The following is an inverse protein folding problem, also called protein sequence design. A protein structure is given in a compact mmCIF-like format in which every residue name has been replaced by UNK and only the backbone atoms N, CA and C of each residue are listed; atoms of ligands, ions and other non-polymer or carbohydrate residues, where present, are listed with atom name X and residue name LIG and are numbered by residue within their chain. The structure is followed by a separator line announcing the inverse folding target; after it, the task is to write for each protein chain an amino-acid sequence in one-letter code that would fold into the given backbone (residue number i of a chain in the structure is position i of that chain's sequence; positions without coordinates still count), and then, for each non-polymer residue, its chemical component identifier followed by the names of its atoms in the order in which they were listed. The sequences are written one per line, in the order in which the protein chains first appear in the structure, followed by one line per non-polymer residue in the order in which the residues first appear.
data_IF_942781899095
#
_entry.id   IF_942781899095
#
_cell.length_a   1.000
_cell.length_b   1.000
_cell.length_c   1.000
_cell.angle_alpha   90.00
_cell.angle_beta   90.00
_cell.angle_gamma   90.00
#
_symmetry.space_group_name_H-M   'P 1'
#
loop_
_entity.id
_entity.type
_entity.pdbx_description
1 polymer ?
#
# COMPACT_ATOMS: atom_id res chain seq x y z
N UNK A 1 -15.53 -51.85 14.85
CA UNK A 1 -16.79 -52.73 13.45
C UNK A 1 -18.11 -52.17 13.27
N UNK A 2 -18.33 -52.24 12.16
CA UNK A 2 -19.65 -51.90 11.72
C UNK A 2 -20.73 -50.98 12.42
N UNK A 3 -21.52 -50.48 11.65
CA UNK A 3 -22.71 -49.91 12.09
C UNK A 3 -23.41 -50.77 12.10
N UNK A 4 -25.16 -50.12 12.19
CA UNK A 4 -25.60 -50.32 10.76
C UNK A 4 -27.24 -48.99 11.00
N UNK A 5 -27.38 -48.56 9.65
CA UNK A 5 -28.08 -47.79 9.36
C UNK A 5 -29.88 -48.60 9.61
N UNK A 6 -30.88 -47.69 9.87
CA UNK A 6 -32.31 -48.20 9.63
C UNK A 6 -33.01 -46.68 9.03
N UNK A 7 -33.47 -47.20 7.61
CA UNK A 7 -34.25 -46.16 7.20
C UNK A 7 -35.77 -46.58 7.00
N UNK A 8 -36.39 -45.47 7.35
CA UNK A 8 -37.96 -45.96 6.68
C UNK A 8 -38.71 -44.22 6.21
N UNK A 9 -39.02 -44.46 5.00
CA UNK A 9 -39.85 -42.72 4.64
C UNK A 9 -41.56 -43.62 4.52
N UNK A 10 -42.12 -42.39 4.64
CA UNK A 10 -43.52 -42.05 3.41
C UNK A 10 -43.92 -40.71 3.63
N UNK A 11 -44.71 -40.54 2.30
CA UNK A 11 -45.14 -39.23 1.79
C UNK A 11 -46.17 -38.95 2.36
N UNK A 12 -46.59 -37.66 2.09
CA UNK A 12 -47.89 -37.42 2.20
C UNK A 12 -48.21 -35.68 1.79
N UNK A 13 -48.85 -35.31 0.94
CA UNK A 13 -49.55 -34.58 0.17
C UNK A 13 -50.57 -34.31 -0.02
N UNK A 14 -50.99 -33.14 0.28
CA UNK A 14 -53.03 -32.41 -0.14
C UNK A 14 -52.79 -30.87 -0.53
N UNK A 15 -53.50 -31.01 -1.76
CA UNK A 15 -53.71 -29.37 -2.13
C UNK A 15 -55.42 -29.32 -1.61
N UNK A 16 -56.26 -28.20 -1.60
CA UNK A 16 -57.62 -28.24 -1.75
C UNK A 16 -57.65 -26.77 -2.97
N UNK A 17 -59.01 -26.67 -3.39
CA UNK A 17 -59.37 -25.33 -4.30
C UNK A 17 -60.67 -25.13 -4.67
N UNK A 18 -61.30 -24.23 -3.81
CA UNK A 18 -62.74 -23.76 -4.98
C UNK A 18 -62.47 -22.22 -4.94
N UNK A 19 -62.69 -21.33 -5.54
CA UNK A 19 -64.16 -21.01 -6.60
C UNK A 19 -64.85 -20.25 -5.33
N UNK A 20 -65.26 -19.13 -6.01
CA UNK A 20 -65.07 -17.79 -6.50
C UNK A 20 -66.12 -16.73 -5.76
N UNK A 21 -66.42 -15.75 -6.05
CA UNK A 21 -66.92 -15.43 -7.80
C UNK A 21 -67.61 -14.20 -7.85
N UNK A 22 -67.51 -13.03 -8.49
CA UNK A 22 -67.84 -11.49 -9.07
C UNK A 22 -68.07 -11.01 -8.28
N UNK A 23 -68.68 -9.53 -7.89
CA UNK A 23 -68.12 -8.28 -9.36
C UNK A 23 -67.64 -6.57 -8.98
N UNK A 24 -68.39 -5.17 -9.25
CA UNK A 24 -67.98 -5.03 -10.13
C UNK A 24 -67.66 -3.88 -10.17
N UNK A 25 -66.94 -3.03 -11.23
CA UNK A 25 -67.19 -1.42 -12.04
C UNK A 25 -65.36 -0.47 -11.00
N UNK A 26 -65.08 0.05 -11.45
CA UNK A 26 -65.24 1.17 -12.11
C UNK A 26 -64.02 1.42 -13.10
N UNK A 27 -63.97 1.80 -14.43
CA UNK A 27 -62.88 2.00 -15.44
C UNK A 27 -62.13 3.43 -15.29
N UNK A 28 -60.70 3.46 -15.18
CA UNK A 28 -60.39 4.70 -15.88
C UNK A 28 -58.95 4.68 -16.85
N UNK A 29 -58.97 4.59 -18.25
CA UNK A 29 -58.62 4.41 -19.19
C UNK A 29 -57.08 5.10 -19.22
N UNK A 30 -56.47 4.58 -19.84
CA UNK A 30 -55.38 5.62 -20.88
C UNK A 30 -54.44 4.71 -21.18
N UNK A 31 -54.06 4.88 -22.82
CA UNK A 31 -54.40 4.02 -24.08
C UNK A 31 -52.67 4.53 -24.47
N UNK A 32 -52.29 3.14 -24.84
CA UNK A 32 -50.98 2.52 -25.91
C UNK A 32 -51.20 1.84 -26.91
N UNK A 33 -50.97 1.67 -27.94
CA UNK A 33 -51.50 0.74 -28.91
C UNK A 33 -50.29 -0.47 -29.34
N UNK A 34 -50.40 -1.48 -29.69
CA UNK A 34 -49.73 -2.45 -29.49
C UNK A 34 -48.73 -2.68 -30.83
N UNK A 35 -47.66 -3.36 -31.17
CA UNK A 35 -47.05 -3.41 -32.43
C UNK A 35 -47.43 -3.85 -33.35
N UNK A 36 -47.46 -3.74 -34.88
CA UNK A 36 -47.20 -4.74 -35.91
C UNK A 36 -46.21 -5.16 -36.56
N UNK A 37 -46.49 -6.24 -36.70
CA UNK A 37 -44.84 -7.01 -37.42
C UNK A 37 -45.56 -7.62 -38.92
N UNK A 38 -45.00 -7.40 -40.19
CA UNK A 38 -45.32 -8.16 -41.03
C UNK A 38 -44.20 -10.02 -41.30
N UNK A 39 -44.83 -10.48 -41.50
CA UNK A 39 -44.06 -12.12 -41.59
C UNK A 39 -43.07 -12.11 -42.25
N UNK A 40 -42.37 -13.63 -42.69
CA UNK A 40 -41.48 -13.88 -43.35
C UNK A 40 -41.36 -13.49 -44.63
N UNK A 41 -40.75 -13.45 -45.58
CA UNK A 41 -40.40 -13.57 -46.89
C UNK A 41 -39.24 -14.55 -46.80
N UNK A 42 -38.94 -15.73 -46.86
CA UNK A 42 -37.61 -16.87 -47.62
C UNK A 42 -37.09 -16.08 -49.09
N UNK A 43 -36.16 -15.97 -48.79
CA UNK A 43 -35.65 -15.84 -50.41
C UNK A 43 -34.30 -16.19 -50.47
N UNK A 44 -33.38 -17.50 -50.31
CA UNK A 44 -32.55 -17.83 -50.96
C UNK A 44 -30.84 -17.66 -51.41
N UNK A 45 -30.57 -16.52 -50.49
CA UNK A 45 -28.79 -16.44 -50.09
C UNK A 45 -28.73 -15.45 -48.68
N UNK A 46 -27.83 -16.30 -48.10
CA UNK A 46 -26.44 -17.06 -47.82
C UNK A 46 -26.38 -18.08 -46.93
N UNK A 47 -25.93 -19.38 -47.09
CA UNK A 47 -25.79 -20.21 -46.40
C UNK A 47 -24.10 -20.43 -46.10
N UNK A 48 -23.64 -20.32 -44.93
CA UNK A 48 -22.59 -20.80 -44.21
C UNK A 48 -21.12 -20.36 -44.60
N UNK A 49 -20.82 -19.08 -43.84
CA UNK A 49 -19.40 -19.05 -43.65
C UNK A 49 -19.45 -18.64 -42.27
N UNK A 50 -19.46 -19.99 -41.39
CA UNK A 50 -19.39 -19.80 -39.73
C UNK A 50 -17.79 -19.68 -40.13
N UNK A 51 -17.53 -18.07 -40.07
CA UNK A 51 -15.97 -18.16 -39.57
C UNK A 51 -15.93 -17.94 -38.03
N UNK A 52 -15.62 -18.46 -37.48
CA UNK A 52 -14.70 -18.44 -36.15
C UNK A 52 -14.33 -17.37 -35.55
N UNK A 53 -14.80 -16.91 -34.75
CA UNK A 53 -14.71 -15.16 -33.93
C UNK A 53 -13.39 -15.85 -33.31
N UNK A 54 -12.21 -15.46 -34.22
CA UNK A 54 -11.03 -15.46 -33.29
C UNK A 54 -11.03 -14.69 -32.24
N UNK A 55 -11.18 -14.98 -31.33
CA UNK A 55 -10.54 -14.65 -29.91
C UNK A 55 -8.89 -14.36 -30.45
N UNK A 56 -8.86 -13.18 -30.50
CA UNK A 56 -6.46 -13.64 -30.77
C UNK A 56 -6.50 -13.51 -29.16
N UNK A 57 -6.17 -14.75 -28.57
CA UNK A 57 -5.61 -15.14 -27.32
C UNK A 57 -4.12 -14.71 -27.52
N UNK A 58 -3.36 -14.15 -26.45
CA UNK A 58 -1.76 -13.99 -26.09
C UNK A 58 -1.43 -15.31 -25.40
N UNK A 59 -0.33 -15.52 -26.22
CA UNK A 59 0.67 -16.42 -25.13
C UNK A 59 2.02 -15.86 -24.39
N UNK A 60 1.79 -15.97 -23.07
CA UNK A 60 2.46 -15.06 -22.50
C UNK A 60 3.66 -16.08 -21.44
N UNK A 61 4.98 -15.75 -21.77
CA UNK A 61 6.01 -16.70 -21.45
C UNK A 61 6.06 -15.44 -20.03
N UNK A 62 5.55 -16.55 -18.84
CA UNK A 62 5.75 -15.65 -17.20
C UNK A 62 7.18 -16.55 -16.43
N UNK A 63 7.90 -15.81 -16.41
CA UNK A 63 9.43 -16.71 -15.94
C UNK A 63 9.75 -16.00 -14.58
N UNK A 64 10.35 -17.11 -13.79
CA UNK A 64 10.96 -16.53 -12.46
C UNK A 64 12.59 -16.16 -12.50
N UNK A 65 13.29 -15.78 -11.42
CA UNK A 65 14.73 -15.43 -11.94
C UNK A 65 15.40 -16.86 -11.63
N UNK A 66 14.44 -17.86 -11.01
CA UNK A 66 15.02 -19.42 -10.64
C UNK A 66 14.99 -19.91 -12.25
N UNK A 67 14.62 -19.67 -13.30
CA UNK A 67 14.69 -20.10 -14.62
C UNK A 67 13.61 -21.08 -14.85
N UNK A 68 12.58 -21.38 -13.93
CA UNK A 68 11.29 -21.70 -13.75
C UNK A 68 10.44 -20.80 -14.50
N UNK A 69 9.55 -21.49 -15.62
CA UNK A 69 8.44 -20.61 -16.16
C UNK A 69 7.25 -21.36 -16.38
N UNK A 70 5.89 -20.19 -16.92
CA UNK A 70 4.35 -20.76 -17.03
C UNK A 70 4.37 -20.44 -18.55
N UNK A 71 4.11 -20.76 -19.44
CA UNK A 71 3.25 -21.17 -20.76
C UNK A 71 1.92 -19.96 -20.26
N UNK A 72 1.38 -19.16 -20.76
CA UNK A 72 0.02 -18.73 -19.88
C UNK A 72 -0.75 -18.17 -21.35
N UNK A 73 -1.71 -18.84 -22.06
CA UNK A 73 -2.62 -18.66 -22.91
C UNK A 73 -3.72 -17.60 -21.63
N UNK A 74 -3.70 -16.15 -22.39
CA UNK A 74 -4.38 -15.32 -22.06
C UNK A 74 -5.75 -14.57 -23.10
N UNK A 75 -6.92 -14.32 -22.71
CA UNK A 75 -7.57 -13.46 -23.78
C UNK A 75 -7.19 -11.61 -23.28
N UNK A 76 -6.64 -10.93 -23.84
CA UNK A 76 -6.40 -9.40 -24.05
C UNK A 76 -6.59 -8.32 -23.59
N UNK A 77 -7.80 -8.82 -23.79
CA UNK A 77 -9.22 -7.84 -23.14
C UNK A 77 -9.07 -8.36 -21.17
N UNK A 78 -9.02 -9.64 -21.23
CA UNK A 78 -8.32 -9.42 -19.50
C UNK A 78 -7.76 -8.91 -18.95
N UNK A 79 -8.39 -8.65 -17.89
CA UNK A 79 -7.07 -7.71 -16.53
C UNK A 79 -5.36 -8.34 -16.27
N UNK A 80 -4.62 -7.56 -16.02
CA UNK A 80 -3.33 -8.39 -15.70
C UNK A 80 -3.29 -9.27 -14.16
N UNK A 81 -4.34 -9.20 -13.46
CA UNK A 81 -4.74 -10.02 -12.53
C UNK A 81 -4.76 -11.49 -12.93
N UNK A 82 -5.51 -11.55 -13.89
CA UNK A 82 -6.11 -13.02 -14.41
C UNK A 82 -5.20 -13.74 -15.21
N UNK A 83 -3.79 -12.98 -15.75
CA UNK A 83 -2.52 -13.79 -15.67
C UNK A 83 -1.71 -13.70 -15.16
N UNK A 84 -1.68 -12.80 -13.92
CA UNK A 84 -1.49 -13.32 -13.23
C UNK A 84 -1.31 -14.47 -11.95
N UNK A 85 -2.71 -14.79 -11.64
CA UNK A 85 -3.94 -15.83 -11.14
C UNK A 85 -3.37 -17.40 -11.78
N UNK A 86 -3.22 -17.14 -13.25
CA UNK A 86 -2.41 -18.17 -14.39
C UNK A 86 -1.50 -18.19 -14.04
N UNK A 87 -0.27 -17.90 -13.90
CA UNK A 87 0.62 -17.66 -13.61
C UNK A 87 0.79 -18.38 -12.28
N UNK A 88 0.40 -18.01 -10.91
CA UNK A 88 0.97 -18.21 -9.67
C UNK A 88 0.28 -19.82 -9.71
N UNK A 89 -0.83 -20.45 -10.73
CA UNK A 89 -1.48 -21.74 -10.71
C UNK A 89 -0.49 -22.50 -11.44
N UNK A 90 0.19 -22.19 -12.36
CA UNK A 90 0.93 -23.31 -13.25
C UNK A 90 2.29 -23.24 -12.05
N UNK A 91 2.96 -21.62 -11.49
CA UNK A 91 4.05 -22.26 -11.30
C UNK A 91 3.86 -22.58 -9.73
N UNK A 92 2.74 -22.92 -9.23
CA UNK A 92 2.23 -23.43 -7.78
C UNK A 92 2.82 -22.70 -7.11
N UNK A 93 3.09 -21.39 -6.76
CA UNK A 93 4.15 -20.19 -6.17
C UNK A 93 2.88 -18.49 -6.31
N UNK A 94 3.07 -18.36 -5.06
CA UNK A 94 2.13 -17.11 -4.55
C UNK A 94 3.69 -15.97 -5.29
N UNK A 95 2.95 -14.80 -6.31
CA UNK A 95 3.94 -14.02 -7.30
C UNK A 95 3.56 -12.48 -5.79
N UNK A 96 4.30 -11.63 -6.34
CA UNK A 96 4.90 -10.69 -5.62
C UNK A 96 4.49 -8.77 -6.79
N UNK A 97 4.79 -9.57 -7.93
CA UNK A 97 4.81 -8.58 -9.11
C UNK A 97 5.10 -9.32 -10.57
N UNK A 98 4.21 -8.83 -11.19
CA UNK A 98 4.42 -9.12 -13.17
C UNK A 98 5.76 -8.02 -13.63
N UNK A 99 6.63 -8.13 -14.00
CA UNK A 99 7.38 -6.85 -14.77
C UNK A 99 7.17 -7.91 -16.26
N UNK A 100 7.59 -5.86 -17.04
CA UNK A 100 7.26 -6.39 -18.76
C UNK A 100 8.31 -5.49 -19.01
N UNK A 101 9.40 -5.86 -19.63
CA UNK A 101 10.59 -4.43 -20.44
C UNK A 101 10.41 -2.92 -19.99
N UNK A 102 8.81 -2.89 -19.79
CA UNK A 102 8.35 -1.74 -19.75
C UNK A 102 8.08 -0.95 -18.46
N UNK A 103 8.13 -1.96 -17.63
CA UNK A 103 8.70 -1.85 -16.16
C UNK A 103 7.19 -2.88 -15.31
N UNK A 104 7.03 -2.41 -14.21
CA UNK A 104 5.86 -3.32 -12.85
C UNK A 104 4.33 -3.55 -13.91
N UNK A 105 3.77 -4.51 -14.17
CA UNK A 105 2.43 -4.55 -14.86
C UNK A 105 1.69 -4.26 -13.52
N UNK A 106 0.58 -2.74 -14.06
CA UNK A 106 -0.72 -3.11 -13.46
C UNK A 106 -1.53 -3.97 -13.31
N UNK A 107 -2.20 -4.25 -12.05
CA UNK A 107 -3.64 -5.42 -12.52
C UNK A 107 -4.48 -5.67 -12.99
N UNK A 108 -5.35 -4.21 -11.99
CA UNK A 108 -6.54 -3.92 -13.50
C UNK A 108 -6.38 -3.61 -14.65
N UNK A 109 -5.29 -3.33 -15.47
CA UNK A 109 -5.32 -2.90 -16.74
C UNK A 109 -5.51 -4.36 -17.03
N UNK A 110 -6.14 -4.15 -18.48
CA UNK A 110 -5.80 -4.99 -19.84
C UNK A 110 -4.43 -5.51 -20.39
N UNK A 111 -4.49 -6.79 -20.81
CA UNK A 111 -3.13 -7.17 -21.03
C UNK A 111 -2.69 -6.33 -22.35
N UNK A 112 -3.96 -6.00 -23.22
CA UNK A 112 -3.51 -4.79 -24.09
C UNK A 112 -2.99 -3.86 -23.62
N UNK A 113 -3.97 -3.12 -22.56
CA UNK A 113 -3.31 -1.71 -22.45
C UNK A 113 -2.39 -1.26 -21.61
N UNK A 114 -2.05 -2.63 -20.93
CA UNK A 114 -0.29 -2.90 -20.15
C UNK A 114 0.63 -2.96 -21.41
N UNK A 115 0.60 -2.77 -22.29
CA UNK A 115 1.57 -3.10 -23.67
C UNK A 115 2.14 -4.49 -23.91
N UNK A 116 1.44 -5.25 -23.56
CA UNK A 116 1.96 -6.68 -23.49
C UNK A 116 1.39 -6.88 -25.15
N UNK A 117 2.10 -8.18 -25.93
CA UNK A 117 1.66 -8.90 -27.04
C UNK A 117 1.95 -10.31 -26.77
N UNK A 118 1.12 -11.20 -27.70
CA UNK A 118 1.33 -12.42 -27.88
C UNK A 118 3.29 -12.55 -28.23
N UNK A 119 3.58 -13.60 -27.49
CA UNK A 119 4.71 -14.05 -27.11
C UNK A 119 5.47 -13.13 -26.20
N UNK A 120 5.26 -12.57 -25.77
CA UNK A 120 5.78 -11.65 -24.56
C UNK A 120 6.39 -12.33 -23.60
N UNK A 121 7.81 -12.05 -22.81
CA UNK A 121 8.30 -12.45 -21.78
C UNK A 121 8.25 -11.96 -20.45
N UNK A 122 7.72 -12.12 -19.62
CA UNK A 122 7.20 -11.24 -18.46
C UNK A 122 8.04 -12.13 -17.34
N UNK A 123 9.18 -11.18 -16.15
CA UNK A 123 9.26 -11.42 -15.31
C UNK A 123 8.79 -11.78 -13.86
N UNK A 124 8.51 -12.57 -13.82
CA UNK A 124 7.84 -12.78 -11.81
C UNK A 124 8.40 -12.59 -11.07
N UNK A 125 8.26 -11.58 -9.96
CA UNK A 125 8.98 -11.51 -8.79
C UNK A 125 8.07 -12.88 -7.72
N UNK A 126 8.98 -14.25 -6.91
CA UNK A 126 8.20 -14.44 -6.51
C UNK A 126 7.42 -13.83 -5.04
N UNK A 127 6.71 -14.03 -4.12
CA UNK A 127 6.22 -13.73 -2.98
C UNK A 127 6.90 -14.46 -1.89
N UNK A 128 8.23 -14.28 -0.65
CA UNK A 128 8.77 -15.42 0.04
C UNK A 128 7.85 -15.51 1.07
N UNK A 129 7.84 -17.00 1.46
CA UNK A 129 6.39 -17.93 2.10
C UNK A 129 7.30 -16.99 3.64
N UNK A 130 6.80 -15.80 4.11
CA UNK A 130 7.32 -15.50 5.69
C UNK A 130 6.04 -15.09 6.22
N UNK A 131 5.78 -15.06 7.23
CA UNK A 131 4.59 -14.03 7.81
C UNK A 131 4.76 -12.76 7.94
N UNK A 132 4.37 -11.67 7.18
CA UNK A 132 4.34 -10.16 7.41
C UNK A 132 3.59 -9.69 8.69
N UNK A 133 4.19 -9.20 9.48
CA UNK A 133 3.46 -8.31 10.63
C UNK A 133 3.48 -7.57 10.74
N UNK A 134 2.58 -6.84 10.97
CA UNK A 134 2.54 -5.06 10.83
C UNK A 134 1.87 -4.57 12.31
N UNK A 135 2.51 -3.10 12.66
CA UNK A 135 2.16 -2.34 13.52
C UNK A 135 2.77 -0.80 13.74
N UNK A 136 1.52 0.55 13.87
CA UNK A 136 1.51 1.60 13.96
C UNK A 136 3.01 1.39 15.52
N UNK A 137 3.71 2.40 15.53
CA UNK A 137 4.24 2.71 16.30
C UNK A 137 3.30 2.95 17.97
N UNK A 138 2.11 3.22 18.03
CA UNK A 138 0.97 3.64 19.06
C UNK A 138 -0.28 2.58 18.89
N UNK A 139 -0.21 1.36 17.81
CA UNK A 139 -1.32 0.72 17.61
C UNK A 139 -1.53 -0.20 19.08
N UNK A 140 -3.09 -0.22 18.96
CA UNK A 140 -3.43 -1.03 20.09
C UNK A 140 -3.72 -2.34 19.73
N UNK A 141 -3.27 -3.20 18.21
CA UNK A 141 -3.88 -4.00 17.40
C UNK A 141 -2.68 -4.04 16.38
N UNK A 142 -2.31 -5.72 16.18
CA UNK A 142 -1.69 -5.83 15.26
C UNK A 142 -2.23 -6.71 14.07
N UNK A 143 -1.62 -6.76 12.76
CA UNK A 143 -2.21 -7.37 11.74
C UNK A 143 -0.76 -8.29 11.27
N UNK A 144 -1.01 -9.88 10.81
CA UNK A 144 -0.12 -10.53 10.14
C UNK A 144 -0.87 -10.84 8.78
N UNK A 145 -0.59 -10.96 7.80
CA UNK A 145 -0.56 -11.79 6.74
C UNK A 145 -0.28 -13.31 6.64
N UNK A 146 -0.80 -14.06 6.65
CA UNK A 146 -0.89 -15.73 6.27
C UNK A 146 -1.34 -16.68 5.48
N UNK A 147 -0.63 -16.87 4.75
CA UNK A 147 -1.31 -17.99 3.62
C UNK A 147 -2.19 -16.99 2.40
N UNK A 148 -1.79 -15.69 2.53
CA UNK A 148 -2.76 -15.18 1.96
C UNK A 148 -4.39 -14.18 2.43
N UNK A 149 -4.25 -14.97 3.69
CA UNK A 149 -5.52 -14.31 4.83
C UNK A 149 -4.21 -13.44 5.38
N UNK A 150 -5.07 -12.71 6.54
CA UNK A 150 -4.94 -11.88 7.43
C UNK A 150 -5.71 -12.32 8.71
N UNK A 151 -4.62 -12.52 9.57
CA UNK A 151 -4.90 -12.36 11.04
C UNK A 151 -4.63 -11.18 12.17
N UNK A 152 -5.56 -10.89 12.62
CA UNK A 152 -5.23 -9.78 13.65
C UNK A 152 -5.81 -9.97 15.04
N UNK A 153 -5.04 -9.29 16.23
CA UNK A 153 -5.58 -9.41 17.49
C UNK A 153 -4.91 -7.60 18.19
N UNK A 154 -5.43 -7.91 19.08
CA UNK A 154 -5.44 -6.66 20.31
C UNK A 154 -6.98 -6.13 20.48
N UNK A 155 -7.04 -4.67 20.43
CA UNK A 155 -8.31 -4.01 20.96
C UNK A 155 -9.11 -4.02 19.60
N UNK A 156 -10.51 -4.49 19.30
CA UNK A 156 -11.35 -4.99 18.47
C UNK A 156 -11.65 -3.04 17.69
N UNK A 157 -11.67 -2.26 18.67
CA UNK A 157 -12.38 -0.90 17.94
C UNK A 157 -10.83 0.01 17.55
N UNK A 158 -9.95 -0.69 17.27
CA UNK A 158 -8.44 0.01 16.90
C UNK A 158 -7.51 -0.83 15.72
N UNK A 159 -8.98 -1.94 15.39
CA UNK A 159 -8.52 -2.57 14.00
C UNK A 159 -8.01 -4.15 14.28
N UNK A 160 -7.83 -4.71 16.02
CA UNK A 160 -7.77 -5.85 16.29
C UNK A 160 -8.73 -7.27 15.98
N UNK A 161 -9.57 -6.76 15.05
CA UNK A 161 -10.87 -7.77 14.94
C UNK A 161 -11.00 -7.12 13.40
N UNK A 162 -10.72 -8.16 12.88
CA UNK A 162 -11.00 -8.29 11.25
C UNK A 162 -12.42 -9.27 11.12
N UNK A 163 -13.34 -9.97 11.42
CA UNK A 163 -13.93 -10.65 11.14
C UNK A 163 -15.03 -10.85 10.30
N UNK A 164 -15.60 -8.60 10.63
CA UNK A 164 -16.77 -8.22 9.52
C UNK A 164 -16.24 -8.17 7.85
N UNK A 165 -14.75 -7.91 7.85
CA UNK A 165 -14.16 -8.31 6.76
C UNK A 165 -13.51 -9.12 6.04
N UNK A 166 -13.36 -10.19 6.94
CA UNK A 166 -12.80 -11.76 6.51
C UNK A 166 -12.57 -11.95 5.39
N UNK A 167 -14.57 -12.23 4.49
CA UNK A 167 -14.17 -12.53 3.21
C UNK A 167 -13.62 -11.31 2.30
N UNK A 168 -13.47 -10.67 2.29
CA UNK A 168 -12.90 -9.30 1.23
C UNK A 168 -11.46 -9.33 1.74
N UNK A 169 -10.77 -9.75 2.95
CA UNK A 169 -9.44 -9.91 2.97
C UNK A 169 -8.79 -11.37 2.62
N UNK A 170 -8.56 -11.61 1.43
CA UNK A 170 -8.32 -12.43 0.07
C UNK A 170 -7.06 -11.80 -0.40
N UNK A 171 -6.00 -12.62 -0.71
CA UNK A 171 -4.93 -12.64 -1.65
C UNK A 171 -4.32 -10.94 -0.99
N UNK A 172 -4.17 -11.15 0.04
CA UNK A 172 -3.49 -9.59 0.79
C UNK A 172 -2.05 -9.79 0.58
N UNK A 173 -1.94 -8.80 -0.29
CA UNK A 173 -0.28 -8.52 -0.28
C UNK A 173 0.44 -7.85 0.43
N UNK A 174 -0.14 -6.93 0.77
CA UNK A 174 0.41 -5.75 2.46
C UNK A 174 -0.98 -5.34 3.23
N UNK A 175 -0.33 -4.83 4.48
CA UNK A 175 -1.41 -4.60 5.10
C UNK A 175 -0.42 -3.03 5.96
N UNK A 176 -0.81 -1.86 6.14
CA UNK A 176 -1.04 -1.09 7.22
C UNK A 176 -1.77 -0.73 7.88
N UNK A 177 -1.26 -0.36 8.93
CA UNK A 177 -1.87 0.14 10.28
C UNK A 177 -1.74 1.52 10.73
N UNK A 178 -2.29 1.97 11.33
CA UNK A 178 -2.86 3.16 11.84
C UNK A 178 -2.88 3.42 13.55
N UNK A 179 -2.99 4.09 13.80
CA UNK A 179 -3.71 4.02 15.70
C UNK A 179 -5.27 3.84 15.92
N UNK A 180 -5.84 3.58 15.17
CA UNK A 180 -6.92 3.26 15.19
C UNK A 180 -7.98 2.45 14.34
N UNK A 181 -6.94 2.12 13.11
CA UNK A 181 -7.50 1.23 11.82
C UNK A 181 -6.16 0.32 11.61
N UNK A 182 -7.07 -0.01 10.83
CA UNK A 182 -6.08 -1.51 9.67
C UNK A 182 -6.53 -0.68 7.89
N UNK A 183 -5.74 -1.35 7.09
CA UNK A 183 -5.97 -1.38 5.26
C UNK A 183 -5.17 -2.36 4.86
N UNK A 184 -5.37 -2.87 4.23
CA UNK A 184 -5.02 -4.07 3.18
C UNK A 184 -5.16 -3.86 1.92
N UNK A 185 -3.74 -3.88 1.24
CA UNK A 185 -3.44 -3.79 -0.24
C UNK A 185 -3.87 -5.62 -0.70
N UNK A 186 -4.66 -5.37 -1.74
CA UNK A 186 -5.09 -6.95 -2.37
C UNK A 186 -4.75 -6.76 -3.76
N UNK A 187 -4.16 -7.89 -3.88
CA UNK A 187 -3.33 -8.72 -5.49
C UNK A 187 -4.40 -8.06 -6.44
N UNK A 188 -5.16 -7.72 -6.39
CA UNK A 188 -5.96 -6.77 -7.54
C UNK A 188 -6.02 -5.70 -7.48
N UNK A 189 -5.16 -4.54 -6.40
CA UNK A 189 -4.86 -3.75 -6.65
C UNK A 189 -5.89 -2.76 -5.44
N UNK A 190 -7.15 -3.57 -5.68
CA UNK A 190 -8.26 -2.98 -4.16
C UNK A 190 -7.46 -3.09 -2.87
N UNK A 191 -8.48 -2.08 -1.75
CA UNK A 191 -8.11 -1.94 -0.51
C UNK A 191 -9.16 -2.45 0.27
N UNK A 192 -9.37 -2.96 1.31
CA UNK A 192 -10.27 -3.36 2.18
C UNK A 192 -9.39 -2.50 3.80
N UNK A 193 -10.50 -1.79 4.31
CA UNK A 193 -10.04 -1.48 5.58
C UNK A 193 -11.19 -2.08 6.64
N UNK A 194 -10.09 -1.94 7.87
CA UNK A 194 -11.35 -2.51 9.09
C UNK A 194 -10.71 -1.77 10.49
N UNK A 195 -11.32 -1.96 11.43
CA UNK A 195 -10.78 -0.83 12.64
C UNK A 195 -12.54 0.51 13.14
N UNK A 196 -12.10 1.33 13.72
CA UNK A 196 -12.58 2.32 13.73
C UNK A 196 -13.03 3.45 12.10
N UNK A 197 -14.32 3.24 12.43
CA UNK A 197 -14.86 3.21 10.84
C UNK A 197 -14.04 5.18 10.53
N UNK A 198 -14.52 6.12 12.13
CA UNK A 198 -14.15 7.41 11.33
C UNK A 198 -12.94 7.72 11.33
N UNK A 199 -11.88 6.80 11.63
CA UNK A 199 -10.35 6.77 11.58
C UNK A 199 -9.91 6.02 10.10
N UNK A 200 -10.56 6.07 9.11
CA UNK A 200 -10.20 5.25 8.25
C UNK A 200 -10.27 3.62 7.90
N UNK A 201 -10.96 3.26 9.49
CA UNK A 201 -11.55 1.44 9.57
C UNK A 201 -13.00 1.25 8.56
N UNK A 202 -13.36 2.14 7.72
CA UNK A 202 -14.84 2.54 6.42
C UNK A 202 -13.84 2.86 5.96
N UNK A 203 -13.99 1.98 4.14
CA UNK A 203 -13.19 2.92 3.11
C UNK A 203 -14.55 2.81 2.13
N UNK A 204 -15.67 2.37 2.47
CA UNK A 204 -16.95 2.47 1.47
C UNK A 204 -16.84 3.49 0.47
N UNK A 205 -17.24 4.96 0.86
CA UNK A 205 -17.46 5.86 -0.09
C UNK A 205 -15.95 6.06 -0.90
N UNK A 206 -14.83 6.05 -0.49
CA UNK A 206 -13.85 5.76 -1.74
C UNK A 206 -13.60 4.44 -2.39
N UNK A 207 -14.64 3.57 -1.97
CA UNK A 207 -13.84 2.17 -2.70
C UNK A 207 -13.73 1.97 -3.92
N UNK A 208 -14.75 3.11 -4.77
CA UNK A 208 -14.23 3.03 -6.72
C UNK A 208 -13.57 3.70 -6.58
N UNK A 209 -12.52 5.19 -6.02
CA UNK A 209 -11.59 5.34 -6.10
C UNK A 209 -10.08 4.37 -5.25
N UNK A 210 -10.28 3.69 -4.48
CA UNK A 210 -9.30 2.45 -4.62
C UNK A 210 -8.87 1.44 -5.03
N UNK A 211 -8.76 1.58 -6.13
CA UNK A 211 -8.22 0.85 -7.36
C UNK A 211 -6.77 0.91 -7.92
N UNK A 212 -5.96 -0.04 -8.56
CA UNK A 212 -4.72 0.70 -9.17
C UNK A 212 -3.68 0.60 -7.72
N UNK A 213 -4.10 0.44 -6.53
CA UNK A 213 -3.12 0.96 -5.22
C UNK A 213 -1.74 0.46 -5.24
N UNK A 214 -0.76 1.39 -5.28
CA UNK A 214 0.18 0.74 -5.41
C UNK A 214 1.64 0.64 -3.72
N UNK A 215 0.59 1.86 -2.93
CA UNK A 215 1.00 2.27 -1.64
C UNK A 215 0.41 2.88 -0.84
N UNK A 216 0.27 2.14 0.52
CA UNK A 216 -0.54 3.09 1.30
C UNK A 216 0.85 3.70 2.48
N UNK A 217 -0.20 5.14 2.78
CA UNK A 217 0.34 5.77 4.10
C UNK A 217 -0.82 6.15 5.12
N UNK A 218 -0.26 5.83 6.49
CA UNK A 218 -0.79 5.97 7.57
C UNK A 218 -0.52 7.13 8.41
N UNK A 219 -1.30 8.34 8.37
CA UNK A 219 -1.31 8.98 9.76
C UNK A 219 -2.07 8.00 11.02
N UNK A 220 -2.28 9.00 12.37
CA UNK A 220 -3.00 8.26 13.18
C UNK A 220 -4.28 7.72 12.90
N UNK A 221 -5.42 8.85 12.24
CA UNK A 221 -6.77 8.52 11.73
C UNK A 221 -7.41 8.52 10.71
N UNK A 222 -6.20 8.38 9.59
CA UNK A 222 -6.08 8.36 8.62
C UNK A 222 -5.27 8.11 7.01
N UNK A 223 -5.86 7.42 6.35
CA UNK A 223 -4.78 6.75 5.12
C UNK A 223 -4.74 7.46 3.63
N UNK A 224 -3.73 7.72 2.96
CA UNK A 224 -3.92 8.06 1.86
C UNK A 224 -2.98 6.73 0.91
N UNK A 225 -3.38 6.70 -0.01
CA UNK A 225 -3.18 5.54 -1.19
C UNK A 225 -2.76 6.64 -2.00
N UNK A 226 -1.28 6.36 -2.60
CA UNK A 226 -1.03 6.69 -4.19
C UNK A 226 -0.97 5.27 -5.50
N UNK A 227 -1.93 5.78 -6.15
CA UNK A 227 -2.24 4.91 -7.24
C UNK A 227 -1.40 4.29 -8.76
N UNK A 228 -1.26 3.60 -9.52
CA UNK A 228 -0.29 3.29 -10.04
C UNK A 228 -0.43 4.39 -11.38
N UNK A 229 -1.50 5.50 -11.71
CA UNK A 229 -1.07 6.67 -12.34
C UNK A 229 -0.52 7.80 -11.91
N UNK A 230 0.30 7.70 -9.99
CA UNK A 230 0.83 8.68 -9.47
C UNK A 230 -0.67 9.67 -8.99
N UNK A 231 -1.70 9.32 -8.81
CA UNK A 231 -2.46 10.09 -8.54
C UNK A 231 -2.83 9.24 -7.29
N UNK A 232 -3.52 10.29 -5.93
CA UNK A 232 -3.63 10.02 -4.36
C UNK A 232 -5.20 9.79 -4.18
N UNK A 233 -5.49 9.49 -3.45
CA UNK A 233 -7.16 9.17 -2.42
C UNK A 233 -6.78 9.04 -0.97
N UNK A 234 -7.27 9.98 -0.26
CA UNK A 234 -7.47 9.76 0.85
C UNK A 234 -8.75 9.57 2.00
N UNK A 235 -8.55 8.83 3.02
CA UNK A 235 -9.45 8.11 3.41
C UNK A 235 -9.83 8.37 5.26
N UNK A 236 -10.75 8.82 6.16
CA UNK A 236 -10.92 8.92 7.85
C UNK A 236 -11.01 10.15 7.68
N UNK A 237 -10.66 10.60 8.53
CA UNK A 237 -11.05 11.57 9.38
C UNK A 237 -10.29 13.02 8.63
N UNK A 238 -11.11 13.33 7.79
CA UNK A 238 -10.93 15.03 7.49
C UNK A 238 -10.10 15.75 7.87
N UNK A 239 -10.26 16.19 9.08
CA UNK A 239 -9.37 16.98 10.25
C UNK A 239 -8.29 16.66 10.15
N UNK A 240 -7.66 15.13 10.34
CA UNK A 240 -6.61 14.49 10.19
C UNK A 240 -5.79 14.24 8.80
N UNK A 241 -6.24 14.91 7.82
CA UNK A 241 -5.50 14.27 6.27
C UNK A 241 -6.49 13.20 6.08
N UNK A 242 -7.98 12.99 6.22
CA UNK A 242 -8.82 11.86 6.17
C UNK A 242 -9.36 12.37 4.12
N UNK A 243 -9.32 13.82 4.29
CA UNK A 243 -9.46 14.20 2.50
C UNK A 243 -8.13 14.77 1.93
N UNK A 244 -8.36 14.91 0.66
CA UNK A 244 -7.29 15.69 0.29
C UNK A 244 -8.37 16.40 -0.82
N UNK A 245 -9.23 16.56 -0.95
CA UNK A 245 -10.21 17.23 -2.06
C UNK A 245 -9.53 18.98 -2.73
N UNK A 246 -9.28 19.00 -1.52
CA UNK A 246 -8.76 20.79 -1.84
C UNK A 246 -7.70 20.87 -2.62
N UNK A 247 -6.80 20.18 -2.32
CA UNK A 247 -5.15 19.70 -3.41
C UNK A 247 -5.41 18.53 -4.60
N UNK A 248 -6.56 18.32 -4.86
CA UNK A 248 -6.46 16.97 -5.64
C UNK A 248 -5.90 17.21 -7.06
N UNK A 249 -6.00 18.24 -7.75
CA UNK A 249 -5.42 18.96 -8.69
C UNK A 249 -4.28 19.03 -8.54
N UNK A 250 -3.27 19.19 -7.66
CA UNK A 250 -2.16 19.40 -7.48
C UNK A 250 -1.46 17.87 -7.24
N UNK A 251 -2.30 16.98 -6.82
CA UNK A 251 -2.10 15.68 -6.61
C UNK A 251 -1.94 14.52 -7.67
N UNK A 252 -0.94 14.73 -8.48
CA UNK A 252 -0.76 14.17 -10.13
C UNK A 252 0.54 13.68 -9.65
N UNK A 253 1.43 12.50 -10.30
CA UNK A 253 2.49 12.02 -10.32
C UNK A 253 3.00 12.02 -9.15
N UNK A 254 2.90 11.62 -8.07
CA UNK A 254 3.17 11.34 -6.47
C UNK A 254 4.06 10.53 -6.81
N UNK A 255 5.01 10.50 -6.32
CA UNK A 255 6.28 10.05 -6.28
C UNK A 255 6.49 9.12 -4.63
N UNK A 256 5.78 9.71 -3.59
CA UNK A 256 6.07 8.96 -2.43
C UNK A 256 5.11 10.26 -1.74
N UNK A 257 4.56 9.47 -0.33
CA UNK A 257 4.07 10.02 0.54
C UNK A 257 4.82 10.01 1.96
N UNK A 258 4.35 10.94 2.84
CA UNK A 258 4.84 10.95 4.23
C UNK A 258 3.84 11.46 4.99
N UNK A 259 3.87 11.20 6.22
CA UNK A 259 2.86 11.54 6.98
C UNK A 259 3.30 11.64 8.61
N UNK A 260 2.76 12.79 9.42
CA UNK A 260 2.98 13.32 10.91
C UNK A 260 1.78 12.20 11.25
N UNK A 261 1.30 12.61 12.74
CA UNK A 261 0.41 12.28 13.27
C UNK A 261 -1.18 12.50 12.56
N UNK A 262 -1.33 14.00 11.95
CA UNK A 262 -1.98 14.14 11.61
C UNK A 262 -2.39 15.00 10.12
N UNK A 263 -1.42 14.47 9.56
CA UNK A 263 -1.29 15.58 8.29
C UNK A 263 -0.15 14.59 6.97
N UNK A 264 -0.06 14.95 5.87
CA UNK A 264 0.50 14.41 4.89
C UNK A 264 0.96 15.26 4.29
N UNK A 265 2.33 14.65 3.57
CA UNK A 265 3.02 15.42 2.23
C UNK A 265 3.34 14.84 1.18
N UNK A 266 3.11 15.25 0.00
CA UNK A 266 3.60 14.17 -1.08
C UNK A 266 4.86 14.76 -1.88
N UNK A 267 5.81 14.19 -2.34
CA UNK A 267 6.32 14.70 -3.16
C UNK A 267 6.26 13.78 -4.65
N UNK A 268 6.26 15.23 -5.44
CA UNK A 268 5.82 15.03 -6.84
C UNK A 268 6.86 14.64 -7.86
N UNK A 269 6.81 14.08 -9.23
CA UNK A 269 8.21 13.88 -10.38
C UNK A 269 8.92 15.06 -10.29
N UNK A 270 8.39 16.12 -10.25
CA UNK A 270 8.27 17.83 -10.67
C UNK A 270 9.27 18.32 -9.82
N UNK A 271 9.63 17.48 -8.43
CA UNK A 271 10.40 17.96 -7.44
C UNK A 271 9.54 18.57 -6.37
N UNK A 272 8.41 19.14 -6.67
CA UNK A 272 7.39 19.80 -5.98
C UNK A 272 6.59 18.87 -4.53
N UNK A 273 6.51 19.77 -3.19
CA UNK A 273 5.70 19.11 -2.03
C UNK A 273 4.07 19.84 -2.16
N UNK A 274 3.01 18.93 -1.95
CA UNK A 274 1.96 18.99 -1.84
C UNK A 274 1.51 18.43 -0.54
N UNK A 275 0.89 19.62 0.54
CA UNK A 275 0.24 18.92 1.53
C UNK A 275 -0.92 19.43 2.09
N UNK A 276 -1.73 18.23 2.98
CA UNK A 276 -2.98 18.56 3.59
C UNK A 276 -3.07 17.43 4.91
N UNK A 277 -4.35 17.92 5.85
CA UNK A 277 -5.28 17.84 6.56
C UNK A 277 -4.43 18.73 7.31
N UNK A 278 -4.20 18.37 8.97
CA UNK A 278 -4.35 19.25 10.32
C UNK A 278 -2.87 20.67 9.91
N UNK A 279 -3.51 21.60 9.68
CA UNK A 279 -2.38 22.39 9.74
C UNK A 279 -1.56 22.18 10.79
N UNK A 280 -1.80 22.60 12.43
CA UNK A 280 -0.90 21.93 12.99
C UNK A 280 -0.15 20.73 13.41
N UNK A 281 -0.60 19.91 12.49
CA UNK A 281 0.25 18.87 12.04
C UNK A 281 1.17 19.00 10.66
N UNK A 282 1.51 20.58 10.42
CA UNK A 282 2.06 20.24 9.12
C UNK A 282 1.66 19.88 7.50
N UNK A 283 0.15 20.23 7.76
CA UNK A 283 -0.95 19.72 6.25
C UNK A 283 -1.47 21.14 5.66
N UNK A 284 0.11 22.19 5.89
CA UNK A 284 -0.03 23.76 5.75
C UNK A 284 1.08 23.83 5.27
N UNK A 285 1.46 24.11 4.11
CA UNK A 285 3.00 24.50 3.58
C UNK A 285 2.89 25.84 2.92
N UNK A 286 1.90 26.42 3.03
CA UNK A 286 1.48 27.52 2.43
C UNK A 286 3.14 28.86 2.54
N UNK A 287 3.47 28.69 4.08
CA UNK A 287 4.12 29.87 4.10
C UNK A 287 5.60 29.70 3.40
N UNK A 288 5.96 28.31 3.43
CA UNK A 288 7.40 27.37 2.73
C UNK A 288 7.07 27.42 1.14
N UNK A 289 5.99 27.55 0.97
CA UNK A 289 5.68 27.01 -0.46
C UNK A 289 6.77 26.66 -2.37
N UNK A 290 7.35 28.07 -1.97
CA UNK A 290 8.30 29.11 -2.58
C UNK A 290 9.81 28.36 -2.69
N UNK A 291 9.88 27.59 -1.42
CA UNK A 291 11.01 27.07 -1.22
C UNK A 291 11.06 25.18 -1.26
N UNK A 292 10.35 24.58 -0.86
CA UNK A 292 9.83 23.44 -1.48
C UNK A 292 9.73 22.88 -3.00
N UNK A 293 11.15 23.08 -3.50
CA UNK A 293 11.48 22.94 -4.85
C UNK A 293 12.46 21.51 -4.56
N UNK A 294 12.55 20.84 -5.92
CA UNK A 294 13.67 19.84 -5.86
C UNK A 294 14.22 19.19 -4.45
N UNK A 295 12.95 18.20 -3.37
CA UNK A 295 12.78 18.14 -3.12
C UNK A 295 13.08 16.74 -2.93
N UNK A 296 14.03 16.17 -2.34
CA UNK A 296 14.96 14.63 -2.77
C UNK A 296 13.67 13.50 -1.65
N UNK A 297 14.05 14.26 -0.66
CA UNK A 297 13.52 13.45 0.99
C UNK A 297 13.09 14.59 1.86
N UNK A 298 11.72 13.87 2.75
CA UNK A 298 10.61 14.33 3.63
C UNK A 298 11.03 13.65 4.74
N UNK A 299 11.23 14.57 6.21
CA UNK A 299 10.81 13.18 7.46
C UNK A 299 9.95 14.33 8.09
N UNK A 300 9.62 13.28 8.94
CA UNK A 300 8.35 13.66 9.64
C UNK A 300 8.47 13.43 11.20
N UNK A 301 8.32 14.83 12.21
CA UNK A 301 7.65 14.23 13.71
C UNK A 301 6.42 14.26 14.01
N UNK A 302 6.02 14.20 15.05
CA UNK A 302 4.34 14.07 15.43
C UNK A 302 3.54 14.86 14.51
N UNK A 303 3.90 16.19 14.44
CA UNK A 303 3.30 17.82 14.09
C UNK A 303 4.18 18.69 12.87
N UNK A 304 5.09 18.17 12.74
CA UNK A 304 6.29 18.70 11.57
C UNK A 304 6.61 17.67 10.56
N UNK A 305 7.56 18.27 9.64
CA UNK A 305 8.06 18.08 8.70
C UNK A 305 9.28 18.47 8.45
N UNK A 306 10.29 18.05 7.80
CA UNK A 306 11.81 18.91 7.51
C UNK A 306 11.66 18.11 5.62
N UNK A 307 12.02 18.92 5.14
CA UNK A 307 12.26 18.54 3.33
C UNK A 307 13.63 18.79 3.24
N UNK A 308 14.64 18.03 2.56
CA UNK A 308 15.80 17.90 2.10
C UNK A 308 15.58 18.40 0.74
N UNK A 309 16.64 19.35 0.22
CA UNK A 309 16.50 19.27 -0.98
C UNK A 309 18.00 18.77 -1.70
N UNK A 310 17.39 18.57 -3.20
CA UNK A 310 18.65 18.14 -3.90
C UNK A 310 19.94 18.80 -3.97
N UNK A 311 20.25 20.12 -3.20
CA UNK A 311 21.28 20.62 -3.05
C UNK A 311 21.76 20.60 -1.50
N UNK A 312 21.56 19.56 -0.46
CA UNK A 312 21.34 19.44 0.69
C UNK A 312 20.84 20.78 1.61
N UNK A 313 20.18 21.34 1.25
CA UNK A 313 19.47 22.61 1.95
C UNK A 313 18.37 21.65 2.85
N UNK A 314 17.77 22.72 3.99
CA UNK A 314 16.56 21.99 4.76
C UNK A 314 15.41 23.41 5.01
N UNK A 315 14.41 22.79 4.08
CA UNK A 315 13.34 23.32 4.95
C UNK A 315 12.43 23.24 5.45
N UNK A 316 11.64 23.12 6.94
CA UNK A 316 10.68 22.41 7.96
C UNK A 316 9.46 23.55 7.94
N UNK A 317 8.35 23.00 8.15
CA UNK A 317 7.15 23.39 8.16
C UNK A 317 6.36 22.78 9.18
N UNK A 318 4.81 23.37 10.00
CA UNK A 318 3.78 22.56 10.95
C UNK A 318 4.34 23.20 12.14
N UNK A 319 4.26 22.83 13.34
CA UNK A 319 3.97 22.96 14.58
C UNK A 319 5.78 23.49 15.33
N UNK A 320 6.18 24.58 15.31
CA UNK A 320 7.46 24.72 15.68
C UNK A 320 7.82 24.26 17.00
N UNK A 321 6.74 23.86 18.18
CA UNK A 321 7.13 22.72 18.75
C UNK A 321 7.42 21.58 18.72
N UNK A 322 7.33 20.82 17.58
CA UNK A 322 7.54 19.75 16.65
C UNK A 322 8.76 20.04 15.84
N UNK A 323 9.67 20.74 15.72
CA UNK A 323 10.56 21.25 15.00
C UNK A 323 10.04 21.83 13.37
N UNK A 324 8.99 22.23 13.06
CA UNK A 324 8.73 23.33 12.14
C UNK A 324 9.11 24.38 11.40
N UNK A 325 9.85 24.88 12.79
CA UNK A 325 10.89 25.98 11.56
C UNK A 325 12.38 25.36 12.42
N UNK A 326 12.89 25.99 11.21
CA UNK A 326 14.74 25.44 11.40
C UNK A 326 15.53 27.01 10.64
N UNK A 327 14.26 28.27 10.27
CA UNK A 327 15.17 29.40 10.15
C UNK A 327 16.71 29.98 10.67
N UNK A 328 16.51 29.61 12.09
CA UNK A 328 17.46 29.78 12.71
C UNK A 328 18.70 28.92 12.82
N UNK A 329 18.87 27.69 11.93
CA UNK A 329 19.75 26.49 11.97
C UNK A 329 20.66 26.61 11.19
N UNK A 330 22.01 26.89 11.17
CA UNK A 330 23.10 26.71 10.04
C UNK A 330 23.27 24.97 9.50
N UNK A 331 21.68 25.05 8.57
CA UNK A 331 21.61 23.63 7.82
C UNK A 331 22.39 23.89 6.19
N UNK A 332 23.49 23.19 5.76
CA UNK A 332 24.43 23.21 4.54
C UNK A 332 24.68 21.75 4.26
N UNK A 333 24.71 21.32 3.18
CA UNK A 333 24.83 20.00 2.83
C UNK A 333 24.76 18.73 3.52
N UNK A 334 23.13 18.95 3.53
CA UNK A 334 22.82 17.59 4.72
C UNK A 334 22.99 16.61 3.80
N UNK A 335 23.59 15.41 4.38
CA UNK A 335 23.75 13.98 3.92
C UNK A 335 22.90 12.77 4.91
N UNK A 336 22.90 13.42 6.15
CA UNK A 336 22.12 12.32 6.88
C UNK A 336 20.88 13.27 7.48
N UNK A 337 19.57 12.69 7.62
CA UNK A 337 18.84 13.15 8.68
C UNK A 337 17.63 12.32 9.28
N UNK A 338 17.59 12.47 10.50
CA UNK A 338 16.53 11.66 11.36
C UNK A 338 15.63 12.50 12.46
N UNK A 339 14.28 11.73 12.48
CA UNK A 339 13.38 12.42 13.63
C UNK A 339 13.38 11.76 14.41
N UNK A 340 12.83 12.44 15.69
CA UNK A 340 12.03 12.09 17.10
C UNK A 340 10.68 11.98 17.21
N UNK A 341 9.72 12.17 17.68
CA UNK A 341 8.47 12.02 18.00
C UNK A 341 8.29 13.98 18.16
N UNK A 342 8.75 14.74 18.28
CA UNK A 342 9.39 16.38 17.99
C UNK A 342 10.55 17.13 18.00
N UNK A 343 11.48 16.47 17.70
CA UNK A 343 12.66 16.92 16.94
C UNK A 343 13.34 16.48 16.01
N UNK A 344 14.15 16.93 15.35
CA UNK A 344 14.92 17.08 13.90
C UNK A 344 16.58 16.80 14.16
N UNK A 345 17.28 15.99 13.68
CA UNK A 345 18.91 15.95 13.52
C UNK A 345 19.46 15.90 12.71
N UNK A 346 20.21 16.85 11.61
CA UNK A 346 20.81 16.43 10.48
C UNK A 346 22.22 16.99 10.76
N UNK A 347 22.89 15.84 9.95
CA UNK A 347 24.58 15.66 9.82
C UNK A 347 24.46 16.10 8.29
N UNK A 348 25.98 17.34 8.41
CA UNK A 348 26.25 17.99 7.80
C UNK A 348 27.53 17.27 6.70
N UNK A 349 27.71 17.32 5.20
CA UNK A 349 28.72 16.44 4.89
C UNK A 349 30.24 16.68 5.71
N UNK A 350 30.34 17.70 6.27
CA UNK A 350 31.51 18.41 7.16
C UNK A 350 32.07 17.45 8.34
N UNK A 351 30.62 16.63 8.97
CA UNK A 351 30.53 15.82 9.96
C UNK A 351 29.90 16.75 11.00
N UNK A 352 29.66 17.68 10.83
CA UNK A 352 28.59 18.20 12.02
C UNK A 352 27.21 18.04 12.54
N UNK A 353 26.75 17.73 13.21
CA UNK A 353 25.39 17.66 13.59
C UNK A 353 24.72 18.83 14.45
N UNK A 354 23.50 19.07 13.60
CA UNK A 354 22.27 20.37 13.76
C UNK A 354 21.00 19.78 14.13
N UNK A 355 20.62 20.59 15.36
CA UNK A 355 19.24 19.64 15.94
C UNK A 355 18.58 21.05 16.30
N UNK A 356 17.20 20.59 16.21
CA UNK A 356 15.78 21.51 16.43
C UNK A 356 14.63 20.53 16.94
N UNK A 357 13.62 21.69 17.31
CA UNK A 357 12.37 21.06 17.42
C UNK A 357 12.52 21.38 19.09
N UNK A 358 11.73 20.25 19.99
CA UNK A 358 11.68 20.14 21.15
C UNK A 358 12.74 19.59 22.29
N UNK A 359 13.46 20.33 23.20
CA UNK A 359 14.69 20.42 23.96
C UNK A 359 14.13 18.98 24.38
N UNK A 360 13.06 18.50 25.02
CA UNK A 360 13.07 17.31 25.86
C UNK A 360 12.73 16.03 24.91
N UNK A 361 12.91 16.53 23.15
CA UNK A 361 12.81 15.09 21.87
C UNK A 361 14.42 15.08 21.61
N UNK A 362 14.89 15.67 21.99
CA UNK A 362 16.83 16.09 21.72
C UNK A 362 16.69 17.16 20.45
N UNK A 363 16.10 17.93 20.69
CA UNK A 363 16.00 19.14 19.44
C UNK A 363 16.53 20.19 20.43
N UNK A 364 17.53 20.61 21.06
CA UNK A 364 18.41 21.10 21.94
C UNK A 364 19.57 20.24 22.15
N UNK A 365 20.89 20.25 21.00
CA UNK A 365 22.32 20.12 21.57
C UNK A 365 23.17 20.81 21.93
N UNK A 366 23.30 22.27 21.93
CA UNK A 366 23.95 23.11 22.68
C UNK A 366 25.12 23.00 23.64
N UNK A 367 24.52 21.81 24.43
CA UNK A 367 25.49 21.33 25.71
C UNK A 367 26.05 20.54 25.10
N UNK A 368 26.12 19.78 24.10
CA UNK A 368 27.01 18.91 23.95
C UNK A 368 27.72 18.69 22.07
N UNK A 369 27.77 20.15 22.00
CA UNK A 369 27.53 20.81 20.39
C UNK A 369 29.10 20.65 19.72
N UNK A 370 29.94 20.57 20.71
CA UNK A 370 31.47 20.58 20.41
C UNK A 370 32.22 18.74 20.93
N UNK A 371 31.34 18.25 21.15
CA UNK A 371 31.10 16.76 21.13
C UNK A 371 30.23 15.95 19.60
N UNK A 372 29.75 17.23 18.75
CA UNK A 372 29.10 17.06 17.60
C UNK A 372 29.37 17.12 16.24
N UNK A 373 30.55 17.07 16.58
CA UNK A 373 31.90 17.56 15.11
C UNK A 373 32.56 15.55 14.70
N UNK A 374 32.99 15.42 13.96
CA UNK A 374 33.80 14.35 12.95
C UNK A 374 32.15 12.70 13.40
N UNK A 375 31.31 13.34 13.01
CA UNK A 375 29.91 12.38 12.81
C UNK A 375 30.01 11.51 11.58
N UNK A 376 29.66 10.44 11.56
CA UNK A 376 29.71 9.43 10.58
C UNK A 376 28.14 8.63 10.12
N UNK A 377 27.75 8.69 11.23
CA UNK A 377 26.51 8.14 11.77
C UNK A 377 25.23 8.69 12.69
N UNK A 378 24.24 9.06 12.48
CA UNK A 378 23.22 9.14 13.19
C UNK A 378 22.69 8.42 13.50
N UNK A 379 21.54 7.96 14.44
CA UNK A 379 20.61 7.12 14.76
C UNK A 379 19.38 7.81 15.54
N UNK A 380 18.23 7.29 15.74
CA UNK A 380 17.31 8.40 16.90
C UNK A 380 16.33 7.10 17.18
N UNK A 381 15.70 7.26 18.87
CA UNK A 381 14.70 7.02 19.58
C UNK A 381 13.75 7.46 19.16
N UNK A 382 12.44 7.19 20.37
CA UNK A 382 11.18 7.81 19.74
C UNK A 382 11.36 9.35 20.38
N UNK A 383 12.59 9.58 21.38
CA UNK A 383 12.53 11.33 22.32
C UNK A 383 14.07 11.85 22.61
N UNK A 384 15.29 10.72 21.69
CA UNK A 384 16.45 11.13 21.72
C UNK A 384 16.97 10.71 20.60
N UNK A 385 18.16 11.17 19.79
CA UNK A 385 19.41 11.18 19.53
C UNK A 385 20.66 10.24 20.10
N UNK A 386 21.05 9.60 18.81
CA UNK A 386 22.82 8.78 19.42
C UNK A 386 23.48 9.32 17.99
N UNK A 387 24.62 9.58 18.33
CA UNK A 387 25.94 9.76 17.17
C UNK A 387 26.74 9.00 17.04
N UNK A 388 27.65 8.69 16.13
CA UNK A 388 28.83 8.00 16.33
C UNK A 388 29.70 8.67 15.21
N UNK A 389 30.94 8.60 16.41
CA UNK A 389 32.25 9.49 15.71
C UNK A 389 32.92 8.53 15.01
N UNK A 390 33.88 9.02 14.22
CA UNK A 390 34.29 8.24 12.99
C UNK A 390 35.81 7.54 13.68
N UNK A 391 36.11 8.30 15.59
CA UNK A 391 37.58 7.43 15.65
C UNK A 391 37.08 6.66 16.86
N UNK A 392 35.78 6.16 17.27
CA UNK A 392 35.05 5.33 17.93
C UNK A 392 35.47 4.21 17.11
N UNK A 393 35.17 3.64 16.01
CA UNK A 393 35.60 2.54 14.89
C UNK A 393 36.65 1.93 15.14
N UNK A 394 37.10 1.48 16.44
CA UNK A 394 38.31 0.18 16.27
C UNK A 394 37.82 -0.19 15.90
N UNK A 395 38.72 -0.99 14.58
CA UNK A 395 38.09 -2.17 13.35
C UNK A 395 38.75 -3.39 13.80
N UNK A 396 38.04 -3.80 15.32
CA UNK A 396 38.74 -4.43 15.82
C UNK A 396 37.21 -6.24 16.42
N UNK A 397 36.36 -5.72 15.54
CA UNK A 397 35.17 -6.71 15.62
C UNK A 397 33.43 -6.15 14.70
N UNK A 398 34.43 -6.14 13.68
CA UNK A 398 33.18 -6.60 12.11
C UNK A 398 33.83 -7.83 11.33
N UNK A 399 33.30 -9.65 12.03
CA UNK A 399 33.20 -10.81 11.41
C UNK A 399 31.53 -10.21 11.07
N UNK A 400 31.57 -9.93 8.94
CA UNK A 400 30.45 -10.87 8.19
C UNK A 400 30.33 -11.55 8.46
N UNK A 401 29.42 -12.61 9.19
CA UNK A 401 29.80 -14.03 8.78
C UNK A 401 29.20 -14.57 7.24
N UNK A 402 30.33 -15.01 6.49
CA UNK A 402 30.29 -15.88 5.51
C UNK A 402 29.90 -16.98 5.90
N UNK A 403 29.20 -17.82 4.53
CA UNK A 403 28.92 -19.02 4.67
C UNK A 403 29.96 -19.67 5.08
N UNK A 404 30.18 -21.14 6.16
CA UNK A 404 31.41 -21.63 6.14
C UNK A 404 31.21 -22.54 5.36
N UNK A 405 31.22 -22.96 3.81
CA UNK A 405 31.19 -24.31 3.52
C UNK A 405 32.29 -25.26 4.02
N UNK A 406 31.38 -26.19 4.79
CA UNK A 406 32.28 -27.33 5.79
C UNK A 406 33.28 -28.27 4.63
N UNK A 407 34.47 -27.78 4.85
CA UNK A 407 35.31 -28.73 4.00
C UNK A 407 35.80 -29.84 5.18
N UNK A 408 35.75 -30.82 5.26
CA UNK A 408 36.21 -31.83 6.13
C UNK A 408 37.45 -32.12 6.06
N UNK A 409 38.35 -31.76 6.96
CA UNK A 409 39.56 -32.65 7.35
C UNK A 409 39.96 -32.70 8.94
N UNK A 410 40.07 -33.93 9.49
CA UNK A 410 40.11 -34.10 10.86
C UNK A 410 41.30 -33.52 11.12
N UNK A 411 42.02 -33.41 11.99
CA UNK A 411 43.00 -34.12 12.94
C UNK A 411 43.14 -34.00 14.34
N UNK A 412 43.33 -35.06 15.21
CA UNK A 412 43.44 -35.02 16.27
C UNK A 412 45.18 -34.72 17.51
N UNK A 413 44.43 -33.20 17.79
CA UNK A 413 45.31 -32.79 19.31
C UNK A 413 44.77 -32.64 20.48
N UNK A 414 45.76 -33.10 21.21
CA UNK A 414 45.04 -33.34 22.97
C UNK A 414 46.07 -32.52 23.92
N UNK A 415 45.09 -32.04 25.03
CA UNK A 415 45.14 -31.41 25.80
C UNK A 415 45.63 -30.10 26.35
N UNK A 416 45.47 -29.79 27.42
CA UNK A 416 46.14 -28.53 28.48
C UNK A 416 47.71 -28.13 28.09
N UNK A 417 47.71 -26.85 29.03
CA UNK A 417 46.82 -26.22 30.06
C UNK A 417 46.01 -24.95 29.75
#
# INVERSE_FOLDING_TARGET
MLQPFKIRMTRGWHLQTLWGKQQTHTDHQKTFPWKHYPAAEESASTLQQLVPCFTMTFNLTVTLLSGERADVEVDPDRTVIFLRRAAESQLKRPLKALLSAQGRLNGPSRICDAGLQDGDVITAIVREPGPVMESYRKARAFAAIKEDTVVTWGASEFGGDSRSVRRQLTDVMQVYVSEFACAAIRNDGTVVSWGSAIAGGDSHDVRNKLIDVKEIVAANSAFAATKSDGSVVAWGDSRNGGSCEEVQKELFDVQKIFASNTAFAAIRGDGKVVTWGAKNGGGDSQAVQSQLLDVKQIHSTSVAFAAVRQDGSVVSWGAVSGGGDCSGQELTDVVQMHSTTRAFAALQADGKVVTWGAPSAGGDSRSVRDNLLDVVQLCASEAAFAAIKAGMISVSRIFWSLPLKVAGFGLSGRFCN
#
